data_IF_738172107910
#
_entry.id   IF_738172107910
#
_cell.length_a   1.000
_cell.length_b   1.000
_cell.length_c   1.000
_cell.angle_alpha   90.00
_cell.angle_beta   90.00
_cell.angle_gamma   90.00
#
_symmetry.space_group_name_H-M   'P 1'
#
loop_
_entity.id
_entity.type
_entity.pdbx_description
1 polymer ?
#
# COMPACT_ATOMS: atom_id res chain seq x y z
N UNK A 1 4.07 29.55 -6.83
CA UNK A 1 3.84 27.97 -6.46
C UNK A 1 4.31 27.37 -5.38
N UNK A 2 3.32 26.83 -5.26
CA UNK A 2 3.76 26.45 -3.70
C UNK A 2 4.46 24.96 -3.61
N UNK A 3 5.69 25.14 -3.30
CA UNK A 3 6.29 23.62 -3.17
C UNK A 3 5.93 22.49 -2.19
N UNK A 4 4.85 22.22 -2.44
CA UNK A 4 4.52 21.49 -1.02
C UNK A 4 4.13 20.21 -2.24
N UNK A 5 4.07 18.62 -1.33
CA UNK A 5 3.98 17.68 -1.71
C UNK A 5 2.86 17.09 -0.66
N UNK A 6 2.05 16.69 -1.31
CA UNK A 6 1.01 15.33 -0.83
C UNK A 6 1.42 13.83 -1.07
N UNK A 7 1.15 13.41 0.31
CA UNK A 7 1.04 11.93 0.71
C UNK A 7 -0.03 11.53 0.98
N UNK A 8 -0.25 10.09 0.30
CA UNK A 8 -1.50 9.71 0.95
C UNK A 8 -1.42 8.02 0.78
N UNK A 9 -2.44 7.30 1.71
CA UNK A 9 -2.48 5.53 0.98
C UNK A 9 -4.15 5.53 0.67
N UNK A 10 -5.04 5.09 1.89
CA UNK A 10 -6.11 4.84 1.00
C UNK A 10 -6.90 5.97 2.14
N UNK A 11 -6.19 6.94 2.39
CA UNK A 11 -6.63 7.99 3.25
C UNK A 11 -7.23 7.40 4.45
N UNK A 12 -7.23 6.41 4.77
CA UNK A 12 -7.53 6.50 6.20
C UNK A 12 -6.61 5.47 7.05
N UNK A 13 -5.46 5.23 6.51
CA UNK A 13 -4.24 4.56 7.33
C UNK A 13 -2.55 5.12 6.96
N UNK A 14 -1.93 4.87 7.65
CA UNK A 14 -0.66 5.27 7.53
C UNK A 14 0.42 4.41 8.06
N UNK A 15 0.73 3.21 7.15
CA UNK A 15 1.18 1.87 7.50
C UNK A 15 2.14 1.71 6.25
N UNK A 16 1.94 1.43 5.44
CA UNK A 16 2.74 1.65 4.11
C UNK A 16 3.80 2.06 3.53
N UNK A 17 3.72 1.81 2.32
CA UNK A 17 4.67 2.24 1.60
C UNK A 17 4.95 4.46 1.63
N UNK A 18 3.47 4.68 1.70
CA UNK A 18 3.69 5.81 1.70
C UNK A 18 4.02 6.45 2.97
N UNK A 19 3.41 5.82 4.54
CA UNK A 19 3.99 6.25 5.34
C UNK A 19 5.59 6.04 5.55
N UNK A 20 5.95 5.50 5.19
CA UNK A 20 7.43 4.83 5.20
C UNK A 20 8.18 6.27 4.35
N UNK A 21 7.81 6.23 3.15
CA UNK A 21 8.30 7.56 2.42
C UNK A 21 7.95 9.15 3.20
N UNK A 22 6.86 9.28 4.04
CA UNK A 22 6.72 9.89 4.67
C UNK A 22 8.18 10.41 6.01
N UNK A 23 8.10 9.46 6.87
CA UNK A 23 9.29 9.26 7.67
C UNK A 23 10.54 9.58 6.98
N UNK A 24 11.19 8.81 6.23
CA UNK A 24 12.45 9.40 5.52
C UNK A 24 11.82 11.07 4.80
N UNK A 25 11.14 11.03 4.11
CA UNK A 25 11.24 12.68 3.80
C UNK A 25 11.16 13.16 5.18
N UNK A 26 10.67 13.43 6.23
CA UNK A 26 10.56 14.03 7.43
C UNK A 26 11.95 14.67 7.59
N UNK A 27 12.70 12.91 8.20
CA UNK A 27 14.06 12.63 8.77
C UNK A 27 15.63 13.52 7.47
N UNK A 28 15.10 13.06 6.30
CA UNK A 28 16.66 13.40 5.40
C UNK A 28 15.90 15.07 4.52
N UNK A 29 14.93 15.37 4.42
CA UNK A 29 14.33 16.58 4.04
C UNK A 29 13.40 17.43 5.07
N UNK A 30 13.90 17.79 5.85
CA UNK A 30 12.70 18.40 7.12
C UNK A 30 12.21 19.67 6.35
N UNK A 31 12.98 20.45 5.56
CA UNK A 31 12.42 21.40 4.65
C UNK A 31 11.50 21.64 3.65
N UNK A 32 11.10 20.14 2.87
CA UNK A 32 10.12 19.93 2.28
C UNK A 32 8.96 19.75 3.11
N UNK A 33 8.03 21.07 2.54
CA UNK A 33 6.67 20.77 3.37
C UNK A 33 5.34 20.12 2.28
N UNK A 34 5.60 19.12 3.75
CA UNK A 34 4.60 18.13 2.92
C UNK A 34 3.13 18.13 4.03
N UNK A 35 2.20 17.50 3.64
CA UNK A 35 0.83 16.94 3.96
C UNK A 35 0.51 15.84 3.86
N UNK A 36 0.10 15.31 4.73
CA UNK A 36 -0.49 13.51 5.13
C UNK A 36 -2.08 13.51 4.80
N UNK A 37 -2.32 13.31 3.10
CA UNK A 37 -4.23 13.00 3.64
C UNK A 37 -4.75 12.09 4.60
N UNK A 38 -5.45 12.28 5.46
CA UNK A 38 -5.87 10.87 6.74
C UNK A 38 -6.86 11.37 7.21
N UNK A 39 -7.58 10.25 7.35
CA UNK A 39 -9.03 10.81 7.80
C UNK A 39 -9.16 10.72 9.72
N UNK A 40 -9.75 11.73 10.77
CA UNK A 40 -9.26 11.88 11.69
C UNK A 40 -9.44 10.69 12.70
N UNK A 41 -10.44 10.45 12.09
CA UNK A 41 -11.10 8.91 12.98
C UNK A 41 -10.20 6.81 12.73
N UNK A 42 -8.58 7.86 11.95
CA UNK A 42 -8.05 6.47 11.69
C UNK A 42 -7.10 6.71 12.86
N UNK A 43 -7.01 5.12 13.09
CA UNK A 43 -5.94 4.76 14.37
C UNK A 43 -4.71 5.22 13.99
N UNK A 44 -4.45 5.62 12.70
CA UNK A 44 -2.83 5.40 12.10
C UNK A 44 -3.01 7.71 12.60
N UNK A 45 -3.53 8.30 12.30
CA UNK A 45 -4.11 9.56 12.86
C UNK A 45 -2.19 10.42 13.79
N UNK A 46 -2.38 9.61 15.02
CA UNK A 46 -1.53 10.15 15.92
C UNK A 46 -0.04 10.33 15.22
N UNK A 47 0.08 8.94 14.28
CA UNK A 47 1.16 9.02 13.68
C UNK A 47 2.21 10.21 12.60
N UNK A 48 1.01 11.22 12.00
CA UNK A 48 1.22 12.14 11.30
C UNK A 48 0.35 13.33 11.29
N UNK A 49 -0.01 13.21 12.86
CA UNK A 49 -0.73 14.79 12.88
C UNK A 49 -0.60 15.88 12.56
N UNK A 50 0.94 15.98 12.87
CA UNK A 50 1.53 17.60 12.40
C UNK A 50 1.26 17.89 11.38
N UNK A 51 1.36 17.20 10.09
CA UNK A 51 1.40 17.41 8.82
C UNK A 51 -0.60 16.81 8.27
N UNK A 52 -1.28 16.16 9.24
CA UNK A 52 -2.38 15.82 8.61
C UNK A 52 -3.34 16.67 8.01
N UNK A 53 -3.89 16.38 6.98
CA UNK A 53 -4.98 16.75 6.32
C UNK A 53 -6.40 15.99 6.18
N UNK A 54 -7.35 16.66 6.78
CA UNK A 54 -8.65 15.71 6.67
C UNK A 54 -8.81 15.34 4.99
N UNK A 55 -8.82 14.00 5.04
CA UNK A 55 -9.37 13.39 3.51
C UNK A 55 -10.68 13.80 3.29
N UNK A 56 -10.99 13.74 2.01
CA UNK A 56 -12.23 13.94 1.47
C UNK A 56 -12.51 15.74 1.89
N UNK A 57 -11.83 16.42 2.50
CA UNK A 57 -11.75 17.94 2.68
C UNK A 57 -11.86 19.17 1.53
N UNK A 58 -12.22 20.14 1.74
CA UNK A 58 -12.54 21.29 0.97
C UNK A 58 -10.49 21.68 0.58
N UNK A 59 -10.10 21.52 1.94
CA UNK A 59 -8.85 21.27 2.35
C UNK A 59 -7.83 20.85 1.29
N UNK A 60 -8.47 19.81 1.73
CA UNK A 60 -7.53 18.60 1.01
C UNK A 60 -7.18 18.74 -0.35
N UNK A 61 -8.89 19.27 -1.10
CA UNK A 61 -9.09 19.57 -2.47
C UNK A 61 -8.21 20.51 -3.09
N UNK A 62 -8.18 21.49 -2.20
CA UNK A 62 -7.19 22.77 -2.64
C UNK A 62 -5.52 22.56 -2.89
N UNK A 63 -4.91 21.63 -1.77
CA UNK A 63 -4.01 21.13 -1.60
C UNK A 63 -3.45 20.41 -2.52
N UNK A 64 -3.97 19.27 -3.09
CA UNK A 64 -4.02 18.39 -3.94
C UNK A 64 -3.69 19.36 -5.34
N UNK A 65 -4.71 19.98 -5.90
CA UNK A 65 -4.77 21.21 -6.53
C UNK A 65 -3.67 22.20 -6.46
N UNK A 66 -2.75 22.57 -6.02
CA UNK A 66 -2.21 23.28 -5.95
C UNK A 66 -0.49 22.83 -5.66
N UNK A 67 -0.47 20.99 -5.52
CA UNK A 67 0.63 20.24 -4.65
C UNK A 67 1.51 20.11 -5.92
N UNK A 68 3.14 20.24 -5.90
CA UNK A 68 4.26 20.23 -6.77
C UNK A 68 4.19 18.51 -7.21
N UNK A 69 3.76 17.41 -6.42
CA UNK A 69 3.76 16.42 -6.43
C UNK A 69 2.80 15.69 -5.22
N UNK A 70 2.37 14.07 -5.59
CA UNK A 70 1.40 13.58 -5.36
C UNK A 70 1.91 12.15 -5.45
N UNK A 71 2.45 11.98 -3.92
CA UNK A 71 2.95 10.71 -3.78
C UNK A 71 1.88 9.27 -3.10
N UNK A 72 1.47 8.46 -3.67
CA UNK A 72 0.79 7.39 -2.75
C UNK A 72 0.96 5.98 -3.02
N UNK A 73 0.63 5.29 -2.41
CA UNK A 73 0.50 4.00 -1.69
C UNK A 73 -0.20 2.96 -3.02
N UNK A 74 -1.53 4.23 -3.36
CA UNK A 74 -2.57 3.76 -3.88
C UNK A 74 -3.30 4.41 -5.32
N UNK A 75 -3.56 3.70 -6.10
CA UNK A 75 -3.46 4.97 -7.49
C UNK A 75 -4.70 5.35 -7.20
N UNK A 76 -5.17 6.86 -7.87
CA UNK A 76 -6.44 7.92 -7.78
C UNK A 76 -7.00 7.78 -6.65
N UNK A 77 -6.54 7.07 -5.86
CA UNK A 77 -7.84 7.24 -4.00
C UNK A 77 -7.41 8.26 -3.62
N UNK A 78 -6.91 9.63 -4.00
CA UNK A 78 -6.48 10.35 -3.36
C UNK A 78 -7.58 11.85 -3.44
N UNK A 79 -8.81 10.93 -4.31
CA UNK A 79 -9.54 12.30 -4.52
C UNK A 79 -11.04 11.44 -4.06
N UNK A 80 -11.91 12.36 -3.39
CA UNK A 80 -13.49 11.93 -3.28
C UNK A 80 -14.23 11.01 -4.10
N UNK A 81 -14.50 9.85 -3.85
CA UNK A 81 -15.38 9.33 -4.57
C UNK A 81 -17.02 10.30 -4.71
N UNK A 82 -17.77 9.73 -6.22
CA UNK A 82 -17.23 8.77 -7.26
C UNK A 82 -16.59 10.19 -8.04
N UNK A 83 -16.68 11.50 -8.10
CA UNK A 83 -15.94 12.16 -9.16
C UNK A 83 -14.43 12.30 -9.13
N UNK A 84 -13.54 12.03 -8.12
CA UNK A 84 -12.61 11.72 -7.96
C UNK A 84 -11.31 11.25 -8.95
N UNK A 85 -12.15 10.40 -9.80
CA UNK A 85 -11.40 9.72 -11.07
C UNK A 85 -11.43 10.68 -11.95
N UNK A 86 -12.77 11.25 -12.20
CA UNK A 86 -12.86 12.03 -13.67
C UNK A 86 -12.08 13.41 -12.80
N UNK A 87 -11.72 13.58 -12.27
CA UNK A 87 -11.07 15.51 -11.46
C UNK A 87 -9.87 14.96 -11.65
N UNK A 88 -9.39 13.72 -11.70
CA UNK A 88 -7.80 13.60 -11.96
C UNK A 88 -7.43 13.20 -13.07
N UNK A 89 -8.24 13.11 -13.84
CA UNK A 89 -7.87 13.11 -15.23
C UNK A 89 -8.20 14.88 -16.00
N UNK A 90 -9.46 14.97 -15.66
CA UNK A 90 -9.72 16.53 -15.87
C UNK A 90 -8.33 17.71 -15.28
N UNK A 91 -7.87 17.73 -14.35
CA UNK A 91 -7.04 18.25 -13.99
C UNK A 91 -5.91 17.88 -14.03
N UNK A 92 -5.68 17.04 -14.99
CA UNK A 92 -4.07 16.12 -15.28
C UNK A 92 -3.11 16.32 -14.48
N UNK A 93 -3.83 15.77 -13.07
CA UNK A 93 -2.69 14.90 -11.77
C UNK A 93 -1.79 14.05 -11.64
N UNK A 94 -2.09 12.98 -13.13
CA UNK A 94 -1.30 12.37 -13.35
C UNK A 94 0.02 12.40 -13.87
N UNK A 95 0.57 13.95 -14.35
CA UNK A 95 1.37 14.54 -14.65
C UNK A 95 2.28 14.67 -13.73
N UNK A 96 1.92 14.88 -12.11
CA UNK A 96 2.37 15.17 -10.93
C UNK A 96 2.44 14.26 -9.86
N UNK A 97 1.45 12.80 -10.32
CA UNK A 97 1.42 11.35 -9.33
C UNK A 97 2.42 10.36 -10.05
N UNK A 98 3.04 10.25 -8.44
CA UNK A 98 4.12 9.57 -7.94
C UNK A 98 3.34 7.98 -7.22
N UNK A 99 3.25 7.16 -8.12
CA UNK A 99 2.88 5.56 -7.32
C UNK A 99 3.88 4.67 -6.74
N UNK A 100 4.00 4.53 -5.50
CA UNK A 100 4.91 4.09 -4.51
C UNK A 100 4.62 2.83 -4.88
N UNK A 101 3.20 2.10 -5.26
CA UNK A 101 3.01 0.51 -4.99
C UNK A 101 2.64 0.20 -3.37
N UNK A 102 1.44 -0.53 -3.21
CA UNK A 102 1.54 -1.28 -2.10
C UNK A 102 1.89 -2.56 -1.62
N UNK A 103 2.12 -3.17 -2.85
CA UNK A 103 2.52 -4.74 -2.86
C UNK A 103 2.87 -5.42 -4.15
N UNK A 104 3.69 -6.33 -4.44
CA UNK A 104 4.62 -6.95 -5.87
C UNK A 104 3.28 -7.07 -6.52
N UNK A 105 3.01 -7.30 -7.79
CA UNK A 105 2.25 -7.60 -8.26
C UNK A 105 2.70 -8.48 -9.64
N UNK A 106 1.86 -9.63 -9.28
CA UNK A 106 1.77 -11.05 -9.89
C UNK A 106 1.23 -11.26 -10.87
N UNK A 107 -0.23 -10.90 -11.24
CA UNK A 107 -1.38 -10.94 -11.76
C UNK A 107 -1.09 -9.72 -12.60
N UNK A 108 -1.68 -10.12 -13.98
CA UNK A 108 -2.04 -8.95 -15.22
C UNK A 108 -2.95 -7.91 -14.49
N UNK A 109 -2.51 -6.69 -14.45
CA UNK A 109 -3.60 -5.55 -13.42
C UNK A 109 -3.89 -4.62 -14.63
N UNK A 110 -4.70 -5.13 -15.44
CA UNK A 110 -5.02 -4.16 -16.90
C UNK A 110 -5.29 -2.31 -15.97
N UNK A 111 -6.14 -2.26 -14.88
CA UNK A 111 -6.39 -0.97 -14.52
C UNK A 111 -4.82 0.18 -14.30
N UNK A 112 -3.63 -0.54 -14.32
CA UNK A 112 -2.52 0.08 -14.08
C UNK A 112 -2.36 0.18 -15.54
N UNK A 113 -2.30 -0.06 -16.60
CA UNK A 113 -2.02 0.18 -17.94
C UNK A 113 -1.85 2.00 -17.97
N UNK A 114 -0.65 2.40 -19.18
CA UNK A 114 -0.26 3.62 -19.02
C UNK A 114 -1.73 4.36 -19.74
N UNK A 115 -2.10 3.62 -20.76
CA UNK A 115 -3.60 4.45 -21.14
C UNK A 115 -5.44 4.39 -20.23
N UNK A 116 -5.03 3.73 -18.86
CA UNK A 116 -6.02 3.72 -17.88
C UNK A 116 -5.62 4.36 -16.61
N UNK A 117 -4.05 4.22 -16.54
CA UNK A 117 -3.31 4.92 -15.38
C UNK A 117 -2.04 5.37 -15.68
N UNK A 118 -2.57 6.33 -16.70
CA UNK A 118 -0.91 7.43 -16.47
C UNK A 118 0.23 7.47 -15.27
N UNK A 119 0.48 7.91 -14.92
CA UNK A 119 1.70 8.42 -13.98
C UNK A 119 3.20 9.09 -14.31
N UNK A 120 3.89 9.74 -13.67
CA UNK A 120 4.74 10.11 -13.28
C UNK A 120 5.99 9.30 -13.27
N UNK A 121 6.11 8.11 -11.78
CA UNK A 121 6.52 7.41 -11.59
C UNK A 121 5.38 5.80 -11.00
N UNK A 122 6.04 4.84 -11.74
CA UNK A 122 5.60 3.92 -11.00
C UNK A 122 7.00 2.92 -10.29
N UNK A 123 6.20 2.15 -9.06
CA UNK A 123 7.33 1.35 -8.28
C UNK A 123 7.47 0.20 -8.23
N UNK A 124 8.31 -0.21 -8.51
CA UNK A 124 8.19 -1.82 -8.65
C UNK A 124 9.24 -2.36 -7.37
N UNK A 125 8.66 -3.25 -6.80
CA UNK A 125 9.46 -3.94 -5.48
C UNK A 125 10.45 -5.01 -5.54
N UNK A 126 10.19 -6.04 -6.89
CA UNK A 126 10.60 -6.73 -7.72
C UNK A 126 11.19 -6.80 -8.95
N UNK A 127 12.10 -7.42 -9.04
CA UNK A 127 12.89 -7.33 -10.57
C UNK A 127 11.95 -8.35 -11.75
N UNK A 128 11.32 -9.06 -11.49
CA UNK A 128 10.83 -9.91 -12.15
C UNK A 128 9.54 -8.82 -13.03
N UNK A 129 8.57 -8.35 -11.36
CA UNK A 129 7.88 -7.42 -11.71
C UNK A 129 7.94 -6.28 -13.01
N UNK A 130 9.33 -5.71 -12.49
CA UNK A 130 10.14 -4.65 -13.33
C UNK A 130 9.55 -4.94 -14.59
N UNK A 131 10.29 -6.21 -14.40
CA UNK A 131 10.47 -6.63 -16.07
C UNK A 131 9.24 -6.34 -16.96
N UNK A 132 8.23 -7.38 -16.64
CA UNK A 132 6.83 -7.21 -16.90
C UNK A 132 6.13 -6.30 -16.91
N UNK A 133 6.38 -5.47 -15.97
CA UNK A 133 5.04 -3.89 -16.02
C UNK A 133 6.11 -3.28 -17.00
N UNK A 134 7.42 -3.22 -17.31
CA UNK A 134 8.36 -1.87 -18.45
C UNK A 134 7.70 -2.79 -19.85
N UNK A 135 7.59 -4.35 -19.64
CA UNK A 135 7.42 -4.87 -21.26
C UNK A 135 5.98 -4.94 -21.43
N UNK A 136 5.25 -4.81 -20.84
CA UNK A 136 3.40 -5.03 -21.13
C UNK A 136 2.77 -3.97 -20.47
N UNK A 137 2.90 -2.77 -19.80
CA UNK A 137 1.58 -2.07 -19.47
C UNK A 137 1.95 -0.63 -20.13
N UNK A 138 3.03 -0.23 -21.22
CA UNK A 138 2.94 0.70 -22.33
C UNK A 138 2.89 2.09 -21.19
N UNK A 139 3.50 2.01 -20.02
CA UNK A 139 4.53 3.52 -19.53
C UNK A 139 5.57 3.63 -20.47
N UNK A 140 5.77 5.43 -20.44
CA UNK A 140 6.75 6.17 -21.18
C UNK A 140 8.10 5.76 -20.30
N UNK A 141 9.32 5.53 -21.22
CA UNK A 141 10.34 5.34 -20.91
C UNK A 141 10.50 6.25 -19.64
N UNK A 142 11.41 5.82 -18.46
CA UNK A 142 11.91 6.35 -17.19
C UNK A 142 10.95 6.28 -16.46
N UNK A 143 9.56 5.86 -16.61
CA UNK A 143 8.18 5.84 -15.70
C UNK A 143 8.03 4.42 -14.51
N UNK A 144 8.55 3.41 -15.29
CA UNK A 144 8.56 2.64 -14.49
C UNK A 144 9.76 1.95 -14.09
N UNK A 145 10.12 2.02 -12.73
CA UNK A 145 11.50 1.87 -11.93
C UNK A 145 11.49 0.48 -10.75
N UNK A 146 12.32 0.28 -10.75
CA UNK A 146 12.67 -0.86 -10.08
C UNK A 146 13.83 -0.59 -8.94
N UNK A 147 12.98 -0.03 -7.70
CA UNK A 147 13.63 0.16 -6.74
C UNK A 147 13.99 -0.13 -5.09
N UNK A 148 12.90 -1.27 -5.03
CA UNK A 148 12.11 -2.03 -4.17
C UNK A 148 10.85 -1.43 -3.22
N UNK A 149 10.47 -1.61 -2.56
CA UNK A 149 9.35 -1.02 -1.96
C UNK A 149 9.61 0.13 -0.53
N UNK A 150 9.27 0.87 -0.22
CA UNK A 150 9.65 1.81 0.90
C UNK A 150 9.64 1.43 2.09
N UNK A 151 9.06 0.22 2.35
CA UNK A 151 8.56 -0.51 3.61
C UNK A 151 9.97 -1.30 3.70
N UNK A 152 10.41 -1.82 2.94
CA UNK A 152 11.43 -2.67 2.76
C UNK A 152 12.69 -2.18 3.24
N UNK A 153 13.25 -0.86 3.85
CA UNK A 153 13.92 -0.69 4.93
C UNK A 153 13.83 -0.32 6.04
N UNK A 154 12.59 -1.03 6.22
CA UNK A 154 12.37 -1.57 8.18
C UNK A 154 12.13 -2.77 7.96
N UNK A 155 12.14 -3.82 7.02
CA UNK A 155 12.55 -5.46 7.16
C UNK A 155 13.59 -5.93 7.73
N UNK A 156 14.68 -4.79 8.23
CA UNK A 156 15.82 -5.17 8.78
C UNK A 156 16.15 -5.22 10.35
N UNK A 157 14.91 -4.95 11.12
CA UNK A 157 14.68 -4.85 12.12
C UNK A 157 15.01 -6.23 13.02
N UNK A 158 16.06 -6.68 13.51
CA UNK A 158 17.26 -7.38 13.83
C UNK A 158 16.09 -8.77 15.31
N UNK A 159 14.82 -8.21 15.81
CA UNK A 159 14.33 -9.30 16.41
C UNK A 159 14.44 -10.77 16.06
N UNK A 160 14.68 -11.33 16.05
CA UNK A 160 14.17 -12.60 16.05
C UNK A 160 13.64 -13.41 16.95
N UNK A 161 12.44 -13.99 16.64
CA UNK A 161 11.38 -14.55 17.21
C UNK A 161 11.65 -16.27 17.14
N UNK A 162 11.39 -17.19 17.90
CA UNK A 162 11.23 -18.38 17.66
C UNK A 162 9.71 -18.91 17.29
N UNK A 163 9.42 -17.86 15.67
CA UNK A 163 7.86 -17.92 15.29
C UNK A 163 7.59 -18.67 13.87
N UNK A 164 6.75 -19.51 14.12
CA UNK A 164 5.93 -19.42 12.14
C UNK A 164 5.00 -18.91 12.33
N UNK A 165 4.81 -17.71 11.32
CA UNK A 165 3.38 -17.15 11.03
C UNK A 165 3.01 -17.78 10.04
N UNK A 166 1.47 -17.92 9.84
CA UNK A 166 1.26 -19.01 8.83
C UNK A 166 0.02 -17.37 8.59
N UNK A 167 -0.20 -16.88 7.05
CA UNK A 167 -1.02 -15.91 7.09
C UNK A 167 -1.39 -16.05 5.59
N UNK A 168 -2.53 -17.40 5.57
CA UNK A 168 -3.31 -17.05 4.60
C UNK A 168 -4.14 -16.70 3.72
N UNK A 169 -3.64 -16.33 1.91
CA UNK A 169 -4.70 -15.73 1.55
C UNK A 169 -5.95 -15.35 1.69
N UNK A 170 -6.96 -14.29 2.02
CA UNK A 170 -8.40 -14.22 2.07
C UNK A 170 -8.87 -14.86 0.54
N UNK A 171 -10.07 -15.19 0.55
CA UNK A 171 -10.77 -16.01 -0.36
C UNK A 171 -12.40 -15.17 -0.64
N UNK A 172 -12.46 -14.54 -2.38
CA UNK A 172 -13.35 -13.76 -2.41
C UNK A 172 -14.43 -14.51 -2.77
N UNK A 173 -14.44 -15.79 -2.81
CA UNK A 173 -16.16 -16.62 -2.49
C UNK A 173 -16.35 -16.60 -1.01
N UNK A 174 -16.14 -16.77 -0.17
CA UNK A 174 -16.11 -16.65 1.01
C UNK A 174 -16.88 -14.83 1.89
N UNK A 175 -18.13 -14.93 2.14
CA UNK A 175 -18.47 -13.90 2.09
C UNK A 175 -19.38 -13.60 3.70
N UNK A 176 -19.12 -14.51 4.25
CA UNK A 176 -19.77 -14.50 5.99
C UNK A 176 -19.27 -15.88 6.77
N UNK A 177 -19.27 -15.40 8.02
CA UNK A 177 -18.64 -16.67 8.90
C UNK A 177 -19.84 -18.34 8.06
N UNK A 178 -20.76 -18.04 8.04
CA UNK A 178 -21.58 -19.62 7.74
C UNK A 178 -20.29 -20.16 6.23
N UNK A 179 -20.27 -19.56 5.54
CA UNK A 179 -19.57 -19.98 4.43
C UNK A 179 -18.36 -20.34 4.52
N UNK A 180 -17.44 -19.35 5.32
CA UNK A 180 -16.55 -19.87 5.91
C UNK A 180 -16.28 -21.05 6.79
N UNK A 181 -16.92 -21.68 8.12
CA UNK A 181 -17.25 -22.85 8.15
C UNK A 181 -17.13 -24.04 7.37
N UNK A 182 -18.40 -23.98 7.12
CA UNK A 182 -18.65 -24.96 5.81
C UNK A 182 -17.55 -24.50 4.58
N UNK A 183 -16.50 -23.86 4.12
CA UNK A 183 -15.53 -24.36 3.34
C UNK A 183 -14.56 -25.06 3.55
N UNK A 184 -13.79 -25.94 2.69
CA UNK A 184 -13.00 -26.16 2.02
C UNK A 184 -12.00 -25.68 2.75
N UNK A 185 -11.42 -24.73 2.98
CA UNK A 185 -10.49 -23.37 3.24
C UNK A 185 -10.27 -23.80 5.01
N UNK A 186 -11.43 -23.69 5.43
CA UNK A 186 -11.16 -23.57 7.09
C UNK A 186 -11.17 -24.89 7.61
N UNK A 187 -11.86 -26.46 6.91
CA UNK A 187 -11.12 -27.42 7.05
C UNK A 187 -9.85 -27.63 6.88
N UNK A 188 -9.38 -27.61 5.96
CA UNK A 188 -7.95 -27.82 5.73
C UNK A 188 -6.91 -27.00 6.51
N UNK A 189 -7.35 -25.87 7.00
CA UNK A 189 -6.75 -25.09 7.91
C UNK A 189 -6.79 -25.71 9.40
N UNK A 190 -8.17 -25.88 9.73
CA UNK A 190 -7.96 -27.13 11.48
C UNK A 190 -7.54 -27.77 10.87
N UNK A 191 -7.49 -29.18 10.26
CA UNK A 191 -6.87 -29.94 9.86
C UNK A 191 -5.18 -29.85 10.04
N UNK A 192 -4.87 -29.20 9.50
CA UNK A 192 -3.21 -28.42 9.53
C UNK A 192 -3.24 -27.91 10.84
N UNK A 193 -3.63 -26.95 11.32
CA UNK A 193 -3.46 -26.58 12.87
C UNK A 193 -3.63 -27.33 14.18
N UNK A 194 -4.26 -28.63 13.72
CA UNK A 194 -4.51 -29.76 15.16
C UNK A 194 -3.88 -30.84 14.94
N UNK A 195 -2.73 -31.04 13.55
CA UNK A 195 -2.46 -32.04 12.94
C UNK A 195 -1.20 -32.32 14.49
N UNK A 196 -1.58 -33.69 14.94
CA UNK A 196 -0.14 -34.15 15.96
C UNK A 196 1.12 -33.75 15.63
N UNK A 197 1.43 -34.16 14.47
CA UNK A 197 3.09 -33.58 13.80
C UNK A 197 3.28 -32.74 13.78
N UNK A 198 2.07 -31.42 13.41
CA UNK A 198 2.87 -29.97 13.65
C UNK A 198 2.74 -29.39 15.14
N UNK A 199 2.07 -29.73 15.98
CA UNK A 199 1.98 -29.92 17.59
C UNK A 199 3.03 -30.19 17.92
N UNK A 200 3.85 -31.63 17.68
CA UNK A 200 4.37 -31.80 18.39
C UNK A 200 5.77 -31.17 18.17
N UNK A 201 5.89 -30.69 16.53
CA UNK A 201 6.91 -30.32 16.33
C UNK A 201 7.10 -29.05 16.75
N UNK A 202 5.64 -27.76 16.97
CA UNK A 202 6.38 -26.80 17.62
C UNK A 202 6.40 -26.79 19.29
N UNK A 203 5.59 -27.53 20.09
CA UNK A 203 6.16 -28.14 21.45
C UNK A 203 7.54 -28.27 21.65
N UNK A 204 8.16 -29.26 20.68
CA UNK A 204 9.51 -29.78 20.76
C UNK A 204 10.58 -28.92 20.76
N UNK A 205 10.06 -27.93 19.72
CA UNK A 205 10.90 -26.78 19.33
C UNK A 205 10.90 -25.45 19.76
N UNK A 206 10.06 -24.85 21.31
CA UNK A 206 9.55 -24.07 21.80
C UNK A 206 9.16 -23.02 20.57
N UNK A 207 8.21 -22.80 19.67
CA UNK A 207 7.92 -22.58 18.73
C UNK A 207 6.53 -21.84 18.67
N UNK A 208 6.30 -20.30 18.97
CA UNK A 208 5.46 -19.69 19.07
C UNK A 208 4.64 -20.12 17.31
N UNK A 209 3.78 -20.45 17.10
CA UNK A 209 2.64 -20.56 16.26
C UNK A 209 1.36 -19.70 16.03
N UNK A 210 1.67 -18.80 15.62
CA UNK A 210 1.40 -17.46 15.04
C UNK A 210 0.08 -17.74 13.36
N UNK A 211 -1.42 -17.90 14.08
CA UNK A 211 -2.29 -17.85 12.81
C UNK A 211 -3.26 -16.42 12.35
N UNK A 212 -2.67 -16.00 11.52
CA UNK A 212 -3.34 -14.41 11.00
C UNK A 212 -4.38 -14.92 9.65
N UNK A 213 -5.77 -14.31 10.33
CA UNK A 213 -6.94 -14.24 9.02
C UNK A 213 -7.20 -12.71 8.59
#
# INVERSE_FOLDING_TARGET
>A
KTDHWIISERGNEARDNGYSFYKYMKEKHPKQKIYYLITKDSSDYEKVKDDAVTFNSVRSFWLIMSASKIVSAHYASILPLPAGTKLFYLFKLYNKFYFLQHGIIKDDLKSLYANIAPMRLFVCGAKPEYEDVKARYGHPEGVVRYTGLARFDYLHTEVRRNQIIIMPTWRTYIKNDKEFIDSDFYIKWQQLLTAPSLVKLVEQNNIELVFYV
#
